data_IF_229629007176
#
_entry.id   IF_229629007176
#
_cell.length_a   1.000
_cell.length_b   1.000
_cell.length_c   1.000
_cell.angle_alpha   90.00
_cell.angle_beta   90.00
_cell.angle_gamma   90.00
#
_symmetry.space_group_name_H-M   'P 1'
#
loop_
_entity.id
_entity.type
_entity.pdbx_description
1 polymer ?
#
# COMPACT_ATOMS: atom_id res chain seq x y z
N UNK A 1 15.35 16.88 0.26
CA UNK A 1 15.20 15.24 0.49
C UNK A 1 15.18 14.90 1.75
N UNK A 2 15.80 15.02 2.92
CA UNK A 2 15.99 15.09 3.90
C UNK A 2 14.53 15.20 4.79
N UNK A 3 13.74 15.81 4.56
CA UNK A 3 12.25 16.55 4.45
C UNK A 3 11.32 15.54 4.50
N UNK A 4 11.43 14.92 3.27
CA UNK A 4 10.67 13.72 2.62
C UNK A 4 10.64 12.00 3.67
N UNK A 5 11.99 11.89 4.14
CA UNK A 5 12.40 11.08 4.62
C UNK A 5 12.39 10.95 6.09
N UNK A 6 12.26 12.46 6.92
CA UNK A 6 11.93 12.38 7.93
C UNK A 6 10.20 12.42 8.37
N UNK A 7 9.48 13.46 7.04
CA UNK A 7 8.05 12.89 7.02
C UNK A 7 7.65 11.78 7.19
N UNK A 8 8.13 10.49 6.23
CA UNK A 8 7.88 9.17 5.93
C UNK A 8 8.30 8.39 7.69
N UNK A 9 9.23 8.81 8.01
CA UNK A 9 9.24 8.00 9.44
C UNK A 9 8.70 8.52 11.05
N UNK A 10 8.32 9.94 10.93
CA UNK A 10 7.44 10.72 11.53
C UNK A 10 5.95 9.99 11.21
N UNK A 11 5.40 9.47 10.15
CA UNK A 11 4.19 9.10 9.94
C UNK A 11 4.24 7.69 10.28
N UNK A 12 5.18 6.89 9.86
CA UNK A 12 5.18 5.43 10.66
C UNK A 12 5.46 5.35 12.02
N UNK A 13 6.29 5.98 12.67
CA UNK A 13 5.73 5.68 14.09
C UNK A 13 4.70 6.80 14.93
N UNK A 14 3.90 7.62 14.55
CA UNK A 14 3.09 7.87 14.21
C UNK A 14 1.95 6.95 14.54
N UNK A 15 1.94 6.12 13.05
CA UNK A 15 1.03 4.99 13.10
C UNK A 15 1.66 3.57 14.26
N UNK A 16 2.57 3.67 14.62
CA UNK A 16 3.13 2.66 15.66
C UNK A 16 2.77 3.38 16.49
N UNK A 17 2.75 4.29 16.91
CA UNK A 17 2.39 4.65 18.48
C UNK A 17 0.64 4.74 19.16
N UNK A 18 0.12 4.75 17.79
CA UNK A 18 -1.27 4.64 17.39
C UNK A 18 -2.10 3.28 17.77
N UNK A 19 -0.79 2.44 17.24
CA UNK A 19 -1.49 1.05 17.12
C UNK A 19 -0.64 0.61 18.81
N UNK A 20 0.29 0.74 19.30
CA UNK A 20 0.79 0.35 20.55
C UNK A 20 -0.21 0.95 21.81
N UNK A 21 -0.81 2.32 21.76
CA UNK A 21 -1.57 2.74 22.64
C UNK A 21 -2.92 2.06 23.05
N UNK A 22 -2.86 0.69 22.42
CA UNK A 22 -4.04 0.18 22.81
C UNK A 22 -3.79 -1.14 23.52
N UNK A 23 -3.81 -1.66 24.70
CA UNK A 23 -3.77 -2.85 25.60
C UNK A 23 -4.14 -3.99 25.23
N UNK A 24 -4.72 -3.68 23.65
CA UNK A 24 -5.06 -5.15 22.80
C UNK A 24 -3.74 -6.11 22.45
N UNK A 25 -3.28 -6.79 23.12
CA UNK A 25 -2.07 -7.86 22.80
C UNK A 25 -2.34 -8.60 21.93
N UNK A 26 -3.70 -8.68 21.50
CA UNK A 26 -4.16 -9.97 20.47
C UNK A 26 -4.39 -9.22 18.88
N UNK A 27 -3.54 -9.54 17.91
CA UNK A 27 -3.85 -8.71 16.72
C UNK A 27 -4.93 -9.08 16.49
N UNK A 28 -5.81 -9.63 16.28
CA UNK A 28 -7.40 -10.29 16.26
C UNK A 28 -8.11 -8.50 16.81
N UNK A 29 -8.00 -8.49 17.99
CA UNK A 29 -8.79 -7.72 18.37
C UNK A 29 -8.54 -6.26 17.36
N UNK A 30 -6.69 -5.76 17.48
CA UNK A 30 -6.50 -4.92 16.90
C UNK A 30 -6.81 -4.79 15.08
N UNK A 31 -7.34 -5.29 14.53
CA UNK A 31 -7.29 -5.86 13.54
C UNK A 31 -8.73 -5.82 13.27
N UNK A 32 -9.89 -6.29 14.35
CA UNK A 32 -11.32 -6.01 14.72
C UNK A 32 -11.60 -4.24 14.61
N UNK A 33 -10.94 -3.36 15.75
CA UNK A 33 -11.28 -2.28 16.33
C UNK A 33 -10.55 -0.99 15.28
N UNK A 34 -9.22 -1.75 14.60
CA UNK A 34 -8.56 -0.64 14.09
C UNK A 34 -8.25 -1.24 12.66
N UNK A 35 -9.11 -1.79 11.96
CA UNK A 35 -8.85 -2.22 10.51
C UNK A 35 -8.57 -1.08 9.58
N UNK A 36 -8.57 -0.15 9.61
CA UNK A 36 -8.38 0.67 8.77
C UNK A 36 -6.62 0.96 9.02
N UNK A 37 -6.61 1.65 10.11
CA UNK A 37 -4.82 1.50 10.79
C UNK A 37 -3.80 0.02 10.21
N UNK A 38 -4.26 -0.94 10.53
CA UNK A 38 -4.06 -1.96 9.82
C UNK A 38 -3.56 -2.69 8.54
N UNK A 39 -4.60 -2.45 7.90
CA UNK A 39 -5.29 -2.03 6.38
C UNK A 39 -3.37 -0.90 5.68
N UNK A 40 -4.13 0.19 6.01
CA UNK A 40 -3.25 0.94 5.85
C UNK A 40 -1.77 0.76 6.27
N UNK A 41 -1.08 0.17 7.35
CA UNK A 41 0.13 -0.22 7.99
C UNK A 41 0.86 -1.60 6.70
N UNK A 42 -0.18 -2.67 6.43
CA UNK A 42 -0.05 -3.46 5.45
C UNK A 42 0.33 -3.09 4.29
N UNK A 43 -0.53 -2.34 3.82
CA UNK A 43 -0.38 -1.00 2.29
C UNK A 43 0.88 -0.86 2.18
N UNK A 44 1.28 0.21 3.28
CA UNK A 44 2.53 1.06 3.64
C UNK A 44 3.80 -0.26 3.59
N UNK A 45 3.77 -1.19 4.26
CA UNK A 45 4.90 -2.45 4.65
C UNK A 45 4.59 -3.08 3.30
N UNK A 46 4.12 -3.30 2.14
CA UNK A 46 4.15 -3.97 1.02
C UNK A 46 4.92 -3.06 0.05
N UNK A 47 4.37 -1.50 0.54
CA UNK A 47 4.88 -0.80 -0.86
C UNK A 47 6.14 0.00 -0.20
N UNK A 48 6.82 -0.14 0.77
CA UNK A 48 8.15 -0.12 0.71
C UNK A 48 8.87 -1.41 0.95
N UNK A 49 8.61 -2.49 1.03
CA UNK A 49 9.45 -3.95 0.12
C UNK A 49 9.24 -3.79 -1.09
N UNK A 50 8.15 -3.36 -1.92
CA UNK A 50 8.32 -2.91 -3.55
C UNK A 50 9.29 -1.88 -3.74
N UNK A 51 9.42 -1.30 -3.08
CA UNK A 51 10.45 -0.05 -3.23
C UNK A 51 12.23 -0.53 -3.33
N UNK A 52 12.07 -1.16 -2.40
CA UNK A 52 13.48 -1.70 -1.48
C UNK A 52 14.19 -2.92 -2.60
N UNK A 53 12.87 -3.77 -3.43
CA UNK A 53 13.29 -4.80 -4.35
C UNK A 53 13.68 -3.66 -5.81
N UNK A 54 13.22 -2.94 -5.94
CA UNK A 54 12.70 -2.14 -7.18
C UNK A 54 14.51 -1.45 -6.97
N UNK A 55 14.56 -0.96 -6.02
CA UNK A 55 15.93 -0.74 -6.11
C UNK A 55 17.31 -1.41 -6.05
N UNK A 56 17.00 -2.60 -5.35
CA UNK A 56 18.11 -3.86 -5.52
C UNK A 56 17.93 -4.15 -6.61
N UNK A 57 17.06 -4.38 -7.41
CA UNK A 57 17.27 -5.36 -8.68
C UNK A 57 17.89 -4.62 -10.18
N UNK A 58 17.59 -2.70 -9.92
CA UNK A 58 18.11 -1.61 -10.68
C UNK A 58 19.15 -1.26 -10.42
N UNK A 59 19.85 -0.88 -9.50
CA UNK A 59 21.18 -0.59 -8.55
C UNK A 59 21.55 0.74 -8.75
N UNK A 60 20.00 1.43 -8.69
CA UNK A 60 19.68 3.22 -8.57
C UNK A 60 20.41 3.72 -7.57
N UNK A 61 21.26 4.79 -7.54
CA UNK A 61 21.88 5.46 -7.11
C UNK A 61 21.00 6.48 -6.34
N UNK A 62 20.75 6.09 -5.13
CA UNK A 62 19.30 7.11 -4.28
C UNK A 62 20.36 8.45 -3.88
N UNK A 63 21.60 8.40 -3.96
CA UNK A 63 22.52 9.68 -3.49
C UNK A 63 22.57 10.87 -4.47
N UNK A 64 22.01 10.29 -5.80
CA UNK A 64 21.68 10.81 -7.00
C UNK A 64 20.33 11.68 -7.37
N UNK A 65 20.54 13.02 -7.82
CA UNK A 65 18.90 13.36 -8.38
C UNK A 65 18.50 12.46 -10.08
N UNK A 66 19.62 11.78 -10.77
CA UNK A 66 18.89 10.69 -11.79
C UNK A 66 18.44 9.80 -10.77
N UNK A 67 18.99 8.81 -10.28
CA UNK A 67 18.67 7.95 -9.45
C UNK A 67 17.01 8.29 -8.93
N UNK A 68 17.23 9.04 -7.91
CA UNK A 68 15.61 9.53 -7.64
C UNK A 68 14.59 9.37 -8.28
N UNK A 69 14.83 10.54 -9.38
CA UNK A 69 13.78 10.33 -10.69
C UNK A 69 13.55 8.69 -11.45
N UNK A 70 14.79 8.31 -11.86
CA UNK A 70 14.56 6.62 -11.90
C UNK A 70 13.87 5.94 -11.07
N UNK A 71 14.17 6.23 -10.37
CA UNK A 71 13.15 5.36 -8.47
C UNK A 71 11.64 5.42 -9.18
N UNK A 72 11.76 6.83 -9.02
CA UNK A 72 10.09 7.72 -9.45
C UNK A 72 9.46 6.82 -10.21
N UNK A 73 9.79 7.08 -11.41
CA UNK A 73 9.15 6.83 -12.99
C UNK A 73 9.16 5.42 -12.78
N UNK A 74 10.07 4.38 -12.47
CA UNK A 74 9.89 2.89 -12.48
C UNK A 74 8.75 2.85 -11.03
N UNK A 75 8.52 3.08 -10.03
CA UNK A 75 7.74 3.04 -8.77
C UNK A 75 6.37 3.56 -9.53
N UNK A 76 6.15 4.78 -10.51
CA UNK A 76 5.14 5.04 -10.85
C UNK A 76 4.77 4.67 -11.39
N UNK A 77 5.42 3.76 -12.39
CA UNK A 77 4.67 2.80 -13.82
C UNK A 77 4.20 1.44 -13.17
N UNK A 78 5.18 1.17 -11.90
CA UNK A 78 4.41 -0.41 -11.26
C UNK A 78 2.76 0.48 -10.45
N UNK A 79 3.01 1.33 -10.44
CA UNK A 79 1.46 1.69 -9.33
C UNK A 79 0.60 1.69 -10.58
N UNK A 80 0.98 2.12 -12.20
CA UNK A 80 -0.42 2.50 -13.26
C UNK A 80 -0.40 1.30 -13.36
N UNK A 81 0.59 0.14 -13.47
CA UNK A 81 0.16 -0.73 -13.93
C UNK A 81 -0.44 -1.67 -12.91
N UNK A 82 -1.03 -1.52 -11.63
CA UNK A 82 -2.05 -2.31 -10.47
C UNK A 82 -2.63 -1.79 -10.93
N UNK A 83 -2.96 -0.13 -10.75
CA UNK A 83 -4.47 0.23 -11.09
C UNK A 83 -4.78 -0.45 -12.60
N UNK A 84 -4.09 -0.11 -13.48
CA UNK A 84 -4.78 -1.22 -14.87
C UNK A 84 -5.12 -2.51 -14.71
N UNK A 85 -4.74 -3.20 -13.87
CA UNK A 85 -4.71 -4.36 -13.15
C UNK A 85 -5.89 -4.28 -12.13
N UNK A 86 -6.50 -3.72 -11.35
CA UNK A 86 -7.35 -3.52 -10.82
C UNK A 86 -8.67 -3.15 -11.61
N UNK A 87 -8.60 -2.25 -12.62
CA UNK A 87 -9.87 -1.37 -13.43
C UNK A 87 -10.07 -2.97 -14.57
N UNK A 88 -9.22 -3.71 -15.00
CA UNK A 88 -9.74 -4.78 -15.89
C UNK A 88 -9.75 -5.93 -14.98
N UNK A 89 -10.12 -5.96 -13.76
CA UNK A 89 -10.72 -6.94 -12.03
C UNK A 89 -12.37 -6.62 -12.16
N UNK A 90 -12.16 -5.27 -11.98
CA UNK A 90 -13.40 -4.37 -11.37
C UNK A 90 -14.25 -4.16 -12.45
N UNK A 91 -13.73 -3.84 -14.15
CA UNK A 91 -14.12 -3.64 -15.09
C UNK A 91 -14.92 -5.38 -15.75
N UNK A 92 -14.05 -6.11 -15.44
CA UNK A 92 -14.81 -7.53 -15.37
C UNK A 92 -15.90 -8.03 -14.89
N UNK A 93 -15.62 -8.06 -13.34
CA UNK A 93 -16.38 -7.72 -12.43
C UNK A 93 -18.23 -7.31 -12.96
N UNK A 94 -17.97 -6.37 -13.13
CA UNK A 94 -19.21 -4.99 -13.52
C UNK A 94 -19.96 -5.71 -14.76
N UNK A 95 -19.14 -6.01 -15.78
CA UNK A 95 -19.25 -6.37 -16.51
C UNK A 95 -20.33 -7.88 -16.61
N UNK A 96 -20.05 -8.65 -15.77
CA UNK A 96 -20.53 -10.17 -15.32
C UNK A 96 -21.57 -10.15 -14.33
N UNK A 97 -22.25 -8.78 -14.11
CA UNK A 97 -23.17 -8.64 -13.48
C UNK A 97 -23.49 -9.50 -11.48
N UNK A 98 -22.28 -9.49 -11.37
CA UNK A 98 -22.27 -10.10 -9.87
C UNK A 98 -23.06 -9.22 -8.85
N UNK A 99 -23.48 -8.54 -8.84
CA UNK A 99 -24.53 -7.75 -8.21
C UNK A 99 -25.88 -8.16 -8.53
N UNK A 100 -26.29 -8.64 -9.89
CA UNK A 100 -27.27 -8.49 -10.32
C UNK A 100 -28.29 -9.60 -10.11
N UNK A 101 -27.98 -11.19 -9.78
CA UNK A 101 -28.46 -12.04 -9.58
C UNK A 101 -28.77 -13.07 -8.49
N UNK A 102 -29.23 -11.89 -7.43
CA UNK A 102 -29.64 -12.91 -5.93
C UNK A 102 -31.23 -12.43 -6.06
N UNK A 103 -31.97 -12.74 -6.89
CA UNK A 103 -33.67 -12.92 -6.86
C UNK A 103 -34.17 -13.71 -7.00
N UNK A 104 -33.37 -15.18 -5.89
CA UNK A 104 -33.92 -16.19 -5.53
C UNK A 104 -34.89 -16.14 -4.83
N UNK A 105 -36.16 -15.28 -5.01
CA UNK A 105 -37.21 -15.67 -4.16
C UNK A 105 -38.00 -16.28 -4.44
N UNK A 106 -37.86 -17.45 -4.17
CA UNK A 106 -39.02 -18.71 -3.48
C UNK A 106 -39.13 -18.77 -1.89
#
# INVERSE_FOLDING_TARGET
>A
MWFIIVGVIVLIIGLVIRMLNSNDIYIIAIVRDKLFYFVVFIFLAVFIISAINIYRANNIDLSSFEGIKTMGKLYYHWIISLISNISKVTGYVAQQDWIATNSTSK
#
